data_IF_653743113721
#
_entry.id   IF_653743113721
#
_cell.length_a   1.000
_cell.length_b   1.000
_cell.length_c   1.000
_cell.angle_alpha   90.00
_cell.angle_beta   90.00
_cell.angle_gamma   90.00
#
_symmetry.space_group_name_H-M   'P 1'
#
loop_
_entity.id
_entity.type
_entity.pdbx_description
1 polymer ?
#
# COMPACT_ATOMS: atom_id res chain seq x y z
N UNK A 1 -5.54 -19.19 10.23
CA UNK A 1 -7.04 -19.08 9.55
C UNK A 1 -7.49 -18.62 10.06
N UNK A 2 -7.80 -18.01 11.28
CA UNK A 2 -8.64 -16.80 11.73
C UNK A 2 -10.06 -17.92 11.86
N UNK A 3 -10.09 -18.94 11.91
CA UNK A 3 -11.22 -19.88 11.99
C UNK A 3 -11.93 -20.31 13.07
N UNK A 4 -10.81 -19.93 14.38
CA UNK A 4 -10.80 -20.59 15.52
C UNK A 4 -10.77 -19.22 16.25
N UNK A 5 -11.64 -18.80 17.62
CA UNK A 5 -11.26 -17.91 18.19
C UNK A 5 -10.00 -18.37 19.31
N UNK A 6 -10.15 -19.32 19.75
CA UNK A 6 -9.27 -20.01 20.84
C UNK A 6 -8.58 -21.46 20.33
N UNK A 7 -7.21 -21.63 20.20
CA UNK A 7 -6.70 -23.03 19.88
C UNK A 7 -5.96 -22.87 20.74
N UNK A 8 -5.83 -24.31 21.64
CA UNK A 8 -4.78 -24.62 23.32
C UNK A 8 -4.50 -26.13 22.76
N UNK A 9 -3.19 -26.09 22.79
CA UNK A 9 -2.38 -27.25 22.78
C UNK A 9 -2.09 -27.28 23.90
N UNK A 10 -2.78 -29.08 24.08
CA UNK A 10 -2.40 -29.72 25.38
C UNK A 10 -1.17 -30.76 25.21
N UNK A 11 -0.27 -30.82 25.74
CA UNK A 11 0.53 -31.80 25.48
C UNK A 11 0.75 -32.73 27.05
N UNK A 12 0.33 -33.99 26.56
CA UNK A 12 -0.11 -34.83 28.13
C UNK A 12 1.53 -35.89 27.70
N UNK A 13 2.32 -35.83 28.86
CA UNK A 13 3.58 -36.76 28.70
C UNK A 13 3.62 -37.51 29.73
N UNK A 14 2.46 -37.93 30.03
CA UNK A 14 2.54 -39.38 31.26
C UNK A 14 3.22 -40.57 30.39
N UNK A 15 3.96 -40.62 29.14
CA UNK A 15 4.05 -41.91 29.27
C UNK A 15 6.18 -41.42 29.09
N UNK A 16 6.33 -42.94 29.59
CA UNK A 16 8.36 -42.51 29.00
C UNK A 16 8.57 -42.24 27.52
N UNK A 17 8.03 -42.61 27.15
CA UNK A 17 8.66 -42.14 25.57
C UNK A 17 7.48 -41.40 24.24
N UNK A 18 5.91 -41.36 25.04
CA UNK A 18 5.28 -41.53 24.05
C UNK A 18 4.50 -39.84 24.60
N UNK A 19 4.28 -39.03 23.48
CA UNK A 19 3.61 -37.63 23.55
C UNK A 19 2.45 -37.67 23.29
N UNK A 20 1.31 -37.07 23.63
CA UNK A 20 -0.18 -37.07 23.77
C UNK A 20 -0.17 -35.42 23.42
N UNK A 21 -0.74 -35.27 21.69
CA UNK A 21 -1.02 -33.60 21.62
C UNK A 21 -2.66 -33.82 21.49
N UNK A 22 -3.16 -33.16 22.51
CA UNK A 22 -4.90 -32.86 22.23
C UNK A 22 -4.77 -31.45 21.93
N UNK A 23 -5.55 -30.77 20.97
CA UNK A 23 -5.89 -29.34 20.61
C UNK A 23 -7.52 -29.24 21.27
N UNK A 24 -7.67 -28.35 22.19
CA UNK A 24 -8.79 -27.76 22.48
C UNK A 24 -9.24 -26.65 21.29
N UNK A 25 -10.11 -26.52 20.69
CA UNK A 25 -10.47 -25.47 19.89
C UNK A 25 -11.90 -25.02 20.39
N UNK A 26 -12.13 -23.75 20.35
CA UNK A 26 -13.23 -22.76 19.57
C UNK A 26 -13.41 -22.27 18.95
N UNK A 27 -14.59 -22.53 18.08
CA UNK A 27 -14.84 -22.23 16.72
C UNK A 27 -15.53 -20.31 17.16
N UNK A 28 -15.03 -19.64 15.63
CA UNK A 28 -15.03 -17.94 15.89
C UNK A 28 -17.06 -17.75 15.88
N UNK A 29 -17.59 -17.30 16.94
CA UNK A 29 -18.61 -17.43 17.17
C UNK A 29 -19.31 -16.15 16.06
N UNK A 30 -18.81 -15.17 15.92
CA UNK A 30 -18.99 -14.28 14.36
C UNK A 30 -18.29 -14.38 13.30
N UNK A 31 -19.07 -15.47 12.23
CA UNK A 31 -18.58 -16.41 10.98
C UNK A 31 -18.43 -14.93 9.60
N UNK A 32 -19.12 -13.66 9.93
CA UNK A 32 -19.43 -12.74 9.25
C UNK A 32 -18.39 -11.50 9.87
N UNK A 33 -17.72 -10.94 9.28
CA UNK A 33 -16.59 -9.73 9.43
C UNK A 33 -17.00 -9.05 8.40
N UNK A 34 -17.87 -7.76 8.89
CA UNK A 34 -17.65 -6.39 8.22
C UNK A 34 -16.71 -5.21 8.38
N UNK A 35 -15.80 -4.94 7.45
CA UNK A 35 -14.69 -4.36 7.37
C UNK A 35 -14.83 -2.54 6.61
N UNK A 36 -14.89 -1.60 7.20
CA UNK A 36 -15.16 -0.34 6.26
C UNK A 36 -13.28 0.32 6.21
N UNK A 37 -13.18 0.42 4.63
CA UNK A 37 -12.07 1.03 3.93
C UNK A 37 -12.23 2.18 3.48
N UNK A 38 -11.55 2.99 3.93
CA UNK A 38 -11.08 3.98 3.05
C UNK A 38 -9.41 3.73 2.78
N UNK A 39 -9.57 4.28 1.12
CA UNK A 39 -7.75 3.91 0.93
C UNK A 39 -7.88 5.61 -0.17
N UNK A 40 -6.43 6.10 -0.14
CA UNK A 40 -6.13 7.01 -1.07
C UNK A 40 -4.73 6.61 -1.89
N UNK A 41 -5.17 6.47 -3.20
CA UNK A 41 -4.72 6.35 -4.49
C UNK A 41 -3.19 7.41 -4.41
N UNK A 42 -1.97 6.98 -5.25
CA UNK A 42 -1.49 7.66 -5.27
C UNK A 42 -1.07 8.71 -6.23
N UNK A 43 -2.57 8.88 -7.02
CA UNK A 43 -2.88 9.93 -7.44
C UNK A 43 -3.51 11.15 -6.92
N UNK A 44 -3.70 10.53 -5.84
CA UNK A 44 -4.62 11.71 -4.09
C UNK A 44 -6.29 11.56 -4.63
N UNK A 45 -6.72 10.85 -5.45
CA UNK A 45 -8.10 10.18 -5.46
C UNK A 45 -8.21 9.58 -3.70
N UNK A 46 -8.89 9.21 -3.01
CA UNK A 46 -9.83 8.81 -1.93
C UNK A 46 -10.98 7.93 -2.37
N UNK A 47 -10.72 6.77 -2.00
CA UNK A 47 -12.03 5.74 -2.50
C UNK A 47 -12.03 5.48 -0.79
N UNK A 48 -13.73 5.67 -0.63
CA UNK A 48 -14.25 4.68 0.74
C UNK A 48 -15.46 3.05 0.31
N UNK A 49 -14.90 2.70 0.89
CA UNK A 49 -15.39 1.39 0.73
C UNK A 49 -15.77 0.41 2.22
N UNK A 50 -16.60 -0.60 1.74
CA UNK A 50 -17.11 -1.30 2.50
C UNK A 50 -16.95 -2.68 1.99
N UNK A 51 -16.24 -3.83 3.07
CA UNK A 51 -16.09 -5.27 2.51
C UNK A 51 -16.51 -6.05 3.47
N UNK A 52 -17.77 -6.79 3.02
CA UNK A 52 -18.41 -7.81 4.02
C UNK A 52 -17.23 -9.33 3.34
N UNK A 53 -17.05 -10.05 4.47
CA UNK A 53 -16.23 -11.76 4.55
C UNK A 53 -17.02 -12.21 5.35
N UNK A 54 -17.74 -13.36 4.59
CA UNK A 54 -17.78 -14.33 5.12
C UNK A 54 -16.67 -15.75 5.55
N UNK A 55 -16.36 -16.17 6.34
CA UNK A 55 -15.34 -17.00 6.55
C UNK A 55 -16.11 -18.53 7.12
N UNK A 56 -15.50 -19.52 6.37
CA UNK A 56 -16.59 -21.09 7.01
C UNK A 56 -17.15 -21.10 6.31
N UNK A 57 -17.88 -21.10 4.92
CA UNK A 57 -19.29 -21.29 4.60
C UNK A 57 -19.77 -22.67 4.70
N UNK A 58 -18.95 -23.53 4.04
CA UNK A 58 -19.02 -24.64 4.30
C UNK A 58 -18.48 -26.01 5.10
N UNK A 59 -18.08 -25.16 6.29
CA UNK A 59 -17.13 -26.07 7.23
C UNK A 59 -16.01 -26.60 6.54
N UNK A 60 -15.32 -26.10 5.79
CA UNK A 60 -13.66 -26.77 5.39
C UNK A 60 -13.09 -25.62 5.04
N UNK A 61 -13.01 -24.07 5.46
CA UNK A 61 -12.29 -23.10 5.97
C UNK A 61 -12.33 -22.57 4.45
N UNK A 62 -13.56 -22.89 3.33
CA UNK A 62 -13.64 -21.83 2.52
C UNK A 62 -14.46 -19.97 3.02
N UNK A 63 -14.05 -19.09 1.94
CA UNK A 63 -14.75 -17.93 2.25
C UNK A 63 -15.24 -17.34 1.20
N UNK A 64 -16.37 -16.65 1.60
CA UNK A 64 -16.98 -15.55 0.52
C UNK A 64 -16.76 -14.16 0.97
N UNK A 65 -16.01 -12.96 -0.28
CA UNK A 65 -15.93 -11.69 0.39
C UNK A 65 -16.84 -10.76 -0.91
N UNK A 66 -17.44 -9.53 -0.38
CA UNK A 66 -17.93 -8.99 -0.88
C UNK A 66 -17.14 -7.47 -0.98
N UNK A 67 -16.98 -7.03 -1.86
CA UNK A 67 -16.07 -5.57 -1.64
C UNK A 67 -16.60 -4.53 -2.87
N UNK A 68 -17.19 -3.64 -2.06
CA UNK A 68 -17.75 -2.52 -2.65
C UNK A 68 -16.96 -0.99 -2.03
N UNK A 69 -16.11 -0.25 -3.21
CA UNK A 69 -15.85 0.77 -3.04
C UNK A 69 -16.15 2.22 -4.20
N UNK A 70 -15.89 3.59 -3.53
CA UNK A 70 -16.26 4.53 -4.37
C UNK A 70 -15.34 5.60 -4.08
N UNK A 71 -14.76 6.12 -5.18
CA UNK A 71 -14.32 7.19 -5.08
C UNK A 71 -14.93 8.56 -4.81
N UNK A 72 -14.49 9.56 -3.96
CA UNK A 72 -15.06 10.55 -3.44
C UNK A 72 -14.76 12.17 -4.32
N UNK A 73 -13.70 11.90 -5.27
CA UNK A 73 -13.69 12.97 -5.79
C UNK A 73 -14.49 12.88 -7.26
N UNK A 74 -14.62 14.21 -7.99
CA UNK A 74 -15.48 14.25 -8.85
C UNK A 74 -15.49 12.80 -10.26
N UNK A 75 -14.16 12.39 -10.14
CA UNK A 75 -13.65 11.49 -11.35
C UNK A 75 -13.57 10.25 -10.66
N UNK A 76 -13.86 9.71 -9.47
CA UNK A 76 -14.22 8.86 -8.37
C UNK A 76 -14.81 8.02 -9.23
N UNK A 77 -13.89 6.96 -9.32
CA UNK A 77 -14.48 5.13 -10.22
C UNK A 77 -15.10 4.87 -8.75
N UNK A 78 -15.56 3.41 -9.46
CA UNK A 78 -16.55 2.78 -8.42
C UNK A 78 -15.95 1.09 -9.01
N UNK A 79 -15.27 0.43 -7.66
CA UNK A 79 -15.19 -1.09 -7.69
C UNK A 79 -16.20 -1.79 -6.79
N UNK A 80 -16.85 -3.06 -7.48
CA UNK A 80 -17.94 -3.49 -7.27
C UNK A 80 -16.85 -5.42 -6.83
N UNK A 81 -16.74 -6.39 -6.24
CA UNK A 81 -16.02 -7.36 -6.35
C UNK A 81 -16.64 -8.35 -5.46
N UNK A 82 -17.02 -9.38 -5.92
CA UNK A 82 -17.02 -10.44 -5.68
C UNK A 82 -15.93 -11.60 -5.25
N UNK A 83 -15.31 -12.25 -4.42
CA UNK A 83 -14.21 -13.20 -4.11
C UNK A 83 -15.11 -14.35 -3.41
N UNK A 84 -14.23 -15.54 -4.00
CA UNK A 84 -14.55 -16.81 -3.38
C UNK A 84 -13.76 -17.67 -2.92
N UNK A 85 -13.10 -18.21 -1.96
CA UNK A 85 -11.80 -18.95 -2.09
C UNK A 85 -12.11 -20.50 -1.58
N UNK A 86 -11.83 -21.47 -2.12
CA UNK A 86 -11.88 -22.66 -1.70
C UNK A 86 -10.44 -23.39 -1.60
N UNK A 87 -10.08 -23.26 0.19
CA UNK A 87 -8.65 -24.35 -0.27
C UNK A 87 -8.82 -25.78 -0.42
N UNK A 88 -7.51 -26.05 -0.79
CA UNK A 88 -7.15 -27.51 -0.62
C UNK A 88 -7.51 -28.27 0.42
N UNK A 89 -7.88 -29.23 0.71
CA UNK A 89 -7.46 -29.51 2.18
C UNK A 89 -6.37 -31.36 1.64
N UNK A 90 -5.40 -31.30 2.11
CA UNK A 90 -3.93 -32.08 1.77
C UNK A 90 -2.80 -31.98 2.56
N UNK A 91 -1.96 -33.08 2.34
CA UNK A 91 -0.97 -32.62 2.40
C UNK A 91 0.18 -32.20 1.91
N UNK A 92 -0.35 -31.78 0.55
CA UNK A 92 0.43 -30.21 0.44
C UNK A 92 0.03 -28.71 0.73
N UNK A 93 1.28 -28.16 1.07
CA UNK A 93 1.39 -26.80 1.80
C UNK A 93 0.28 -25.89 1.12
N UNK A 94 -0.62 -25.47 1.78
CA UNK A 94 -1.72 -24.16 1.51
C UNK A 94 -2.06 -24.03 -0.62
N UNK A 95 -2.02 -24.72 -0.93
CA UNK A 95 -2.66 -24.61 -2.30
C UNK A 95 -4.76 -24.36 -2.04
N UNK A 96 -5.06 -23.41 -3.10
CA UNK A 96 -5.79 -23.04 -2.88
C UNK A 96 -6.56 -22.40 -4.65
N UNK A 97 -7.95 -22.89 -4.46
CA UNK A 97 -8.71 -22.09 -5.40
C UNK A 97 -9.14 -20.31 -5.38
N UNK A 98 -9.59 -19.40 -5.97
CA UNK A 98 -10.03 -18.46 -5.63
C UNK A 98 -10.56 -17.93 -6.81
N UNK A 99 -11.78 -17.78 -7.09
CA UNK A 99 -12.62 -17.21 -8.30
C UNK A 99 -12.90 -15.72 -7.92
N UNK A 100 -12.67 -14.48 -8.37
CA UNK A 100 -12.93 -13.30 -8.54
C UNK A 100 -13.71 -12.67 -9.26
N UNK A 101 -14.32 -11.90 -8.90
CA UNK A 101 -15.59 -11.27 -9.91
C UNK A 101 -16.06 -9.60 -9.36
N UNK A 102 -15.42 -9.10 -10.72
CA UNK A 102 -15.27 -7.76 -10.30
C UNK A 102 -15.47 -6.74 -11.55
N UNK A 103 -16.19 -5.12 -11.04
CA UNK A 103 -16.38 -4.33 -11.98
C UNK A 103 -15.72 -3.39 -11.82
N UNK A 104 -14.89 -2.72 -12.28
CA UNK A 104 -14.49 -1.51 -12.10
C UNK A 104 -14.29 -0.60 -12.65
N UNK A 105 -14.33 1.04 -12.35
CA UNK A 105 -14.19 2.33 -13.48
C UNK A 105 -12.57 2.78 -12.51
N UNK A 106 -11.76 3.04 -12.96
CA UNK A 106 -10.57 4.51 -13.50
C UNK A 106 -10.67 5.33 -14.04
N UNK A 107 -10.23 6.08 -14.01
CA UNK A 107 -9.62 7.15 -14.10
C UNK A 107 -8.15 7.40 -14.74
N UNK A 108 -7.75 7.35 -15.60
CA UNK A 108 -6.18 7.27 -16.24
C UNK A 108 -5.84 9.06 -16.37
N UNK A 109 -5.39 9.59 -15.22
CA UNK A 109 -4.99 10.78 -15.31
C UNK A 109 -3.41 11.19 -16.31
N UNK A 110 -2.84 10.29 -16.93
CA UNK A 110 -1.74 10.36 -17.47
C UNK A 110 -2.64 10.12 -19.14
N UNK A 111 -3.76 9.73 -19.50
CA UNK A 111 -4.02 10.01 -20.53
C UNK A 111 -5.44 10.28 -20.82
N UNK A 112 -5.69 11.44 -19.41
CA UNK A 112 -7.17 12.15 -19.54
C UNK A 112 -8.66 11.18 -19.85
N UNK A 113 -8.59 9.79 -19.74
CA UNK A 113 -9.56 8.97 -20.02
C UNK A 113 -10.39 7.77 -18.84
N UNK A 114 -11.42 7.52 -18.96
CA UNK A 114 -12.21 6.81 -18.32
C UNK A 114 -11.89 5.01 -18.66
N UNK A 115 -11.55 3.94 -17.66
CA UNK A 115 -11.41 2.60 -18.36
C UNK A 115 -12.88 2.19 -17.17
N UNK A 116 -13.68 1.25 -18.01
CA UNK A 116 -14.73 0.72 -17.22
C UNK A 116 -14.12 -0.96 -17.61
N UNK A 117 -14.14 -2.02 -16.54
CA UNK A 117 -13.70 -2.83 -16.82
C UNK A 117 -14.45 -4.17 -15.36
N UNK A 118 -14.98 -4.91 -16.47
CA UNK A 118 -16.15 -6.15 -15.91
C UNK A 118 -15.14 -7.11 -16.23
N UNK A 119 -14.27 -7.90 -15.10
CA UNK A 119 -13.50 -9.47 -15.23
C UNK A 119 -14.19 -10.18 -14.25
N UNK A 120 -13.70 -11.73 -14.80
CA UNK A 120 -13.94 -12.85 -14.16
C UNK A 120 -12.15 -13.49 -14.08
N UNK A 121 -12.19 -13.25 -12.90
CA UNK A 121 -10.78 -13.79 -12.61
C UNK A 121 -10.39 -15.09 -11.93
N UNK A 122 -9.81 -16.34 -12.54
CA UNK A 122 -9.34 -17.39 -11.73
C UNK A 122 -8.12 -17.84 -11.27
N UNK A 123 -7.70 -17.37 -9.63
CA UNK A 123 -6.58 -18.31 -9.72
C UNK A 123 -6.24 -18.96 -8.71
N UNK A 124 -5.22 -20.15 -9.33
CA UNK A 124 -5.11 -21.17 -8.81
C UNK A 124 -3.12 -21.05 -7.69
N UNK A 125 -3.38 -21.24 -6.45
CA UNK A 125 -2.34 -20.88 -5.78
C UNK A 125 -1.86 -22.12 -5.56
N UNK A 126 -0.45 -22.29 -6.38
CA UNK A 126 -0.27 -24.15 -5.55
C UNK A 126 0.63 -24.26 -4.55
N UNK A 127 0.62 -23.43 -3.26
CA UNK A 127 1.70 -23.18 -2.35
C UNK A 127 2.84 -23.31 -2.70
N UNK A 128 4.01 -23.74 -2.30
CA UNK A 128 5.02 -24.12 -2.49
C UNK A 128 6.00 -24.88 -3.33
N UNK A 129 6.05 -24.50 -4.44
CA UNK A 129 6.65 -25.78 -5.03
C UNK A 129 8.47 -26.35 -4.28
N UNK A 130 8.59 -25.68 -3.66
CA UNK A 130 10.03 -25.90 -2.52
C UNK A 130 9.75 -24.84 -1.61
N UNK A 131 10.32 -25.18 -0.42
CA UNK A 131 9.99 -24.16 0.80
C UNK A 131 10.59 -22.89 0.74
N UNK A 132 10.92 -22.17 -0.58
CA UNK A 132 10.99 -20.68 -0.57
C UNK A 132 10.69 -20.39 -1.98
N UNK A 133 9.94 -21.45 -2.72
CA UNK A 133 9.66 -21.04 -4.15
C UNK A 133 7.62 -20.98 -3.85
N UNK A 134 7.45 -19.84 -4.43
CA UNK A 134 5.86 -20.01 -4.32
C UNK A 134 5.62 -19.63 -5.60
N UNK A 135 4.68 -20.46 -6.37
CA UNK A 135 4.02 -20.46 -7.43
C UNK A 135 2.78 -20.21 -7.62
N UNK A 136 1.86 -19.54 -8.36
CA UNK A 136 0.48 -19.03 -9.04
C UNK A 136 0.21 -19.07 -10.29
N UNK A 137 -0.94 -19.61 -10.29
CA UNK A 137 -1.74 -19.47 -11.84
C UNK A 137 -2.81 -18.15 -12.02
N UNK A 138 -3.31 -17.49 -12.71
CA UNK A 138 -3.90 -16.43 -12.71
C UNK A 138 -4.07 -16.40 -14.34
N UNK A 139 -5.76 -17.23 -14.30
CA UNK A 139 -6.26 -16.71 -15.80
C UNK A 139 -7.88 -15.50 -15.79
N UNK A 140 -7.20 -14.95 -16.91
CA UNK A 140 -7.94 -13.41 -16.30
C UNK A 140 -9.10 -13.40 -17.99
N UNK A 141 -10.28 -13.26 -17.70
CA UNK A 141 -11.10 -12.71 -18.60
C UNK A 141 -11.92 -11.29 -18.26
N UNK A 142 -11.18 -10.14 -19.20
CA UNK A 142 -11.66 -9.19 -18.86
C UNK A 142 -12.20 -8.32 -20.36
N UNK A 143 -13.57 -8.51 -19.77
CA UNK A 143 -13.87 -7.28 -20.87
C UNK A 143 -13.76 -5.18 -20.31
N UNK A 144 -13.21 -4.68 -21.46
CA UNK A 144 -13.06 -3.17 -20.90
C UNK A 144 -14.21 -2.48 -22.07
N UNK A 145 -14.11 -1.56 -21.76
CA UNK A 145 -14.62 -0.03 -22.08
C UNK A 145 -13.62 0.65 -21.82
N UNK A 146 -12.84 1.29 -22.86
CA UNK A 146 -12.17 2.47 -23.03
C UNK A 146 -13.10 4.01 -23.36
N UNK A 147 -13.28 5.14 -22.33
CA UNK A 147 -13.88 6.09 -22.95
C UNK A 147 -12.80 7.28 -22.75
N UNK A 148 -11.95 7.82 -23.33
CA UNK A 148 -10.86 9.03 -23.42
C UNK A 148 -11.99 10.35 -23.36
N UNK A 149 -11.76 11.38 -22.62
CA UNK A 149 -12.36 12.38 -22.85
C UNK A 149 -11.95 13.39 -23.79
N UNK A 150 -13.47 14.56 -23.82
CA UNK A 150 -13.52 15.64 -24.85
C UNK A 150 -11.76 15.79 -25.16
N UNK A 151 -11.06 16.35 -23.70
CA UNK A 151 -9.52 16.92 -24.05
C UNK A 151 -8.71 15.61 -24.43
N UNK A 152 -8.88 15.21 -24.13
CA UNK A 152 -7.93 13.80 -24.97
C UNK A 152 -7.12 13.94 -26.25
N UNK A 153 -6.04 13.78 -26.88
CA UNK A 153 -5.50 13.66 -28.05
C UNK A 153 -5.54 12.56 -28.61
N UNK A 154 -6.13 12.92 -30.46
CA UNK A 154 -6.66 12.27 -31.38
C UNK A 154 -5.73 10.46 -31.19
N UNK A 155 -4.48 10.78 -30.86
CA UNK A 155 -3.64 9.07 -30.78
C UNK A 155 -4.19 8.92 -29.73
N UNK A 156 -4.62 8.90 -28.63
CA UNK A 156 -5.54 8.05 -27.30
C UNK A 156 -6.77 7.75 -27.96
N UNK A 157 -7.59 8.57 -28.44
CA UNK A 157 -9.15 8.95 -29.04
C UNK A 157 -9.01 7.62 -29.96
N UNK A 158 -8.17 7.39 -30.69
CA UNK A 158 -8.18 6.58 -31.63
C UNK A 158 -8.35 5.00 -31.21
N UNK A 159 -8.31 4.75 -29.93
CA UNK A 159 -8.16 3.35 -29.14
C UNK A 159 -9.31 3.66 -28.35
N UNK A 160 -9.93 4.52 -28.33
CA UNK A 160 -11.54 4.30 -28.04
C UNK A 160 -12.50 2.95 -28.68
N UNK A 161 -13.09 2.33 -27.28
CA UNK A 161 -14.30 0.81 -27.33
C UNK A 161 -13.98 0.46 -26.39
N UNK A 162 -14.61 -0.98 -27.36
CA UNK A 162 -14.52 -2.22 -26.45
C UNK A 162 -13.23 -3.25 -26.69
N UNK A 163 -12.71 -3.89 -25.54
CA UNK A 163 -11.43 -4.43 -26.13
C UNK A 163 -11.60 -5.76 -24.75
N UNK A 164 -11.55 -6.99 -25.35
CA UNK A 164 -12.00 -8.20 -24.83
C UNK A 164 -10.33 -8.59 -24.46
N UNK A 165 -9.80 -9.02 -23.15
CA UNK A 165 -8.65 -9.65 -23.15
C UNK A 165 -8.78 -11.09 -22.17
N UNK A 166 -8.60 -12.59 -22.71
CA UNK A 166 -8.11 -13.34 -21.90
C UNK A 166 -6.82 -13.40 -21.83
N UNK A 167 -5.97 -13.90 -20.45
CA UNK A 167 -4.97 -13.93 -20.43
C UNK A 167 -4.64 -15.23 -19.61
N UNK A 168 -3.85 -15.57 -19.37
CA UNK A 168 -2.88 -16.16 -18.62
C UNK A 168 -1.79 -15.90 -17.91
N UNK A 169 -1.92 -15.64 -16.57
CA UNK A 169 -0.82 -15.33 -15.92
C UNK A 169 0.16 -16.31 -15.06
N UNK A 170 0.90 -16.20 -14.87
CA UNK A 170 2.01 -17.44 -13.97
C UNK A 170 3.11 -16.66 -13.19
N UNK A 171 2.99 -16.74 -12.14
CA UNK A 171 3.48 -15.84 -10.57
C UNK A 171 4.42 -16.44 -10.33
N UNK A 172 6.02 -16.59 -10.39
CA UNK A 172 6.74 -17.45 -9.27
C UNK A 172 7.80 -16.14 -8.46
N UNK A 173 7.71 -16.54 -7.13
CA UNK A 173 8.26 -15.53 -6.29
C UNK A 173 8.74 -16.36 -5.08
N UNK A 174 9.91 -15.95 -4.56
CA UNK A 174 11.33 -16.42 -3.77
C UNK A 174 11.26 -15.06 -2.95
N UNK A 175 11.12 -15.32 -1.36
CA UNK A 175 10.95 -14.32 -0.71
C UNK A 175 11.79 -14.65 0.37
N UNK A 176 13.34 -14.62 0.74
CA UNK A 176 13.79 -14.31 1.85
C UNK A 176 14.63 -13.54 2.34
N UNK A 177 13.32 -12.71 2.78
CA UNK A 177 13.44 -11.56 3.41
C UNK A 177 13.32 -11.80 4.89
N UNK A 178 14.16 -11.13 6.04
CA UNK A 178 14.01 -10.76 7.05
C UNK A 178 12.94 -10.12 7.68
N UNK A 179 12.35 -8.42 6.58
CA UNK A 179 11.20 -7.64 7.45
C UNK A 179 10.64 -7.58 6.25
N UNK A 180 9.35 -7.56 5.12
CA UNK A 180 8.68 -7.69 4.31
C UNK A 180 9.14 -5.80 3.65
N UNK A 181 9.26 -4.92 4.81
CA UNK A 181 8.52 -3.25 3.96
C UNK A 181 10.22 -3.32 4.21
N UNK A 182 10.98 -2.82 5.45
CA UNK A 182 11.92 -2.40 5.04
C UNK A 182 13.02 -3.91 5.49
N UNK A 183 13.30 -4.51 4.43
CA UNK A 183 14.45 -5.67 4.68
C UNK A 183 15.69 -5.15 5.12
N UNK A 184 16.28 -6.04 6.06
CA UNK A 184 17.74 -5.30 6.50
C UNK A 184 18.98 -6.63 5.87
N UNK A 185 18.25 -7.62 5.48
CA UNK A 185 19.12 -8.36 5.25
C UNK A 185 18.15 -9.77 3.98
N UNK A 186 18.43 -10.48 2.91
CA UNK A 186 17.82 -11.28 2.43
C UNK A 186 17.42 -10.33 0.95
N UNK A 187 16.57 -11.04 0.08
CA UNK A 187 16.25 -11.09 -1.76
C UNK A 187 14.88 -11.51 -1.81
N UNK A 188 14.60 -10.71 -2.21
CA UNK A 188 13.15 -10.85 -3.00
C UNK A 188 13.12 -10.87 -4.72
N UNK A 189 12.98 -11.89 -5.24
CA UNK A 189 12.64 -12.26 -6.42
C UNK A 189 11.50 -12.36 -6.90
N UNK A 190 10.28 -11.76 -7.89
CA UNK A 190 9.15 -11.96 -8.36
C UNK A 190 9.30 -12.07 -9.73
N UNK A 191 9.16 -12.77 -10.18
CA UNK A 191 8.67 -13.08 -12.12
C UNK A 191 6.99 -13.22 -12.49
N UNK A 192 6.57 -12.27 -13.15
CA UNK A 192 5.19 -12.53 -13.27
C UNK A 192 5.48 -12.55 -15.07
N UNK A 193 4.63 -13.31 -15.30
CA UNK A 193 4.79 -13.44 -16.97
C UNK A 193 2.74 -13.91 -17.37
N UNK A 194 2.77 -12.94 -17.89
CA UNK A 194 1.34 -13.26 -18.69
C UNK A 194 1.05 -13.22 -20.17
N UNK A 195 0.72 -14.42 -20.39
CA UNK A 195 0.27 -14.60 -21.89
C UNK A 195 -1.09 -14.24 -22.28
N UNK A 196 -1.47 -13.16 -23.15
CA UNK A 196 -2.72 -12.82 -23.82
C UNK A 196 -2.99 -13.49 -25.33
N UNK A 197 -4.10 -13.70 -25.58
CA UNK A 197 -4.60 -14.01 -27.00
C UNK A 197 -4.48 -15.37 -27.63
N UNK A 198 -5.08 -16.50 -26.45
CA UNK A 198 -5.89 -17.83 -27.16
C UNK A 198 -7.27 -17.31 -27.56
N UNK A 199 -8.14 -16.20 -26.72
CA UNK A 199 -9.13 -15.71 -27.27
C UNK A 199 -9.17 -14.11 -26.68
N UNK A 200 -9.90 -13.38 -27.81
CA UNK A 200 -9.84 -11.84 -27.48
C UNK A 200 -9.15 -11.23 -28.29
N UNK A 201 -9.56 -10.00 -28.49
CA UNK A 201 -9.10 -8.97 -29.34
C UNK A 201 -7.40 -8.27 -28.81
N UNK A 202 -6.83 -8.51 -27.88
CA UNK A 202 -5.85 -8.54 -27.15
C UNK A 202 -4.58 -9.37 -27.58
N UNK A 203 -3.52 -9.33 -28.06
CA UNK A 203 -2.45 -10.86 -27.99
C UNK A 203 -0.77 -10.25 -27.84
N UNK A 204 -0.67 -10.86 -27.10
CA UNK A 204 0.98 -10.38 -26.69
C UNK A 204 1.52 -11.45 -25.30
N UNK A 205 2.80 -11.02 -25.30
CA UNK A 205 3.56 -11.77 -23.90
C UNK A 205 3.63 -10.61 -23.27
N UNK A 206 3.66 -10.29 -21.47
CA UNK A 206 4.45 -9.58 -20.98
C UNK A 206 5.02 -10.31 -20.00
N UNK A 207 6.49 -10.03 -19.58
CA UNK A 207 6.67 -10.60 -18.46
C UNK A 207 7.30 -9.09 -17.70
N UNK A 208 7.46 -9.02 -16.30
CA UNK A 208 7.81 -7.86 -15.29
C UNK A 208 8.64 -9.01 -14.21
N UNK A 209 9.51 -8.61 -14.15
CA UNK A 209 10.98 -9.37 -13.23
C UNK A 209 11.28 -7.94 -12.34
N UNK A 210 10.84 -8.47 -10.88
CA UNK A 210 11.19 -7.35 -9.59
C UNK A 210 12.23 -8.67 -8.96
N UNK A 211 13.33 -7.24 -8.57
CA UNK A 211 14.59 -8.02 -7.58
C UNK A 211 14.59 -6.99 -7.00
N UNK A 212 14.63 -7.52 -5.26
CA UNK A 212 15.09 -6.42 -4.44
C UNK A 212 15.89 -7.45 -3.67
N UNK A 213 17.41 -6.76 -2.97
CA UNK A 213 18.25 -7.14 -1.97
C UNK A 213 18.30 -5.81 -1.26
N UNK A 214 19.08 -6.43 0.24
CA UNK A 214 19.17 -5.79 1.19
C UNK A 214 20.37 -6.23 1.48
N UNK A 215 21.38 -5.62 2.58
CA UNK A 215 22.23 -5.89 3.08
C UNK A 215 22.85 -5.07 4.18
N UNK A 216 22.55 -5.48 5.51
CA UNK A 216 22.90 -4.49 6.88
C UNK A 216 24.79 -4.64 7.37
N UNK A 217 24.28 -3.26 7.34
CA UNK A 217 26.37 -3.30 8.53
C UNK A 217 27.54 -3.34 7.37
N UNK A 218 27.59 -3.03 5.87
CA UNK A 218 28.97 -3.08 5.17
C UNK A 218 29.47 -2.30 5.76
N UNK A 219 29.36 -1.18 6.83
CA UNK A 219 29.57 0.12 7.07
C UNK A 219 28.69 0.58 8.11
N UNK A 220 28.97 1.17 9.50
CA UNK A 220 28.69 1.92 10.80
C UNK A 220 26.98 1.76 10.66
N UNK A 221 26.77 0.40 11.02
CA UNK A 221 25.44 0.43 11.13
C UNK A 221 24.33 0.30 9.43
N UNK A 222 24.85 0.96 8.91
CA UNK A 222 23.66 1.58 7.68
C UNK A 222 23.33 0.55 6.30
N UNK A 223 22.11 0.44 6.48
CA UNK A 223 21.38 -0.23 5.41
C UNK A 223 21.87 -0.19 3.98
N UNK A 224 22.14 -1.10 3.08
CA UNK A 224 22.01 -0.92 1.98
C UNK A 224 20.95 -1.73 0.96
N UNK A 225 20.30 -1.35 -0.14
CA UNK A 225 18.82 -1.45 -0.16
C UNK A 225 18.81 -1.67 -1.72
N UNK A 226 19.11 -2.64 -2.48
CA UNK A 226 18.98 -2.23 -4.53
C UNK A 226 17.73 -2.83 -4.77
N UNK A 227 16.85 -1.92 -5.57
CA UNK A 227 15.39 -2.26 -6.11
C UNK A 227 15.31 -2.33 -7.52
N UNK A 228 15.31 -3.50 -8.44
CA UNK A 228 15.61 -3.01 -9.61
C UNK A 228 14.04 -3.77 -10.68
N UNK A 229 13.65 -3.08 -11.14
CA UNK A 229 12.11 -3.54 -11.94
C UNK A 229 12.13 -3.76 -13.46
N UNK A 230 12.32 -5.05 -13.65
CA UNK A 230 12.53 -4.86 -15.49
C UNK A 230 10.91 -5.60 -16.11
N UNK A 231 10.24 -4.31 -16.76
CA UNK A 231 9.30 -5.19 -17.93
C UNK A 231 9.44 -4.75 -18.99
N UNK A 232 8.77 -6.05 -19.85
CA UNK A 232 8.81 -6.10 -21.43
C UNK A 232 7.84 -6.87 -21.67
N UNK A 233 7.87 -6.18 -22.90
CA UNK A 233 6.13 -6.52 -23.68
C UNK A 233 6.23 -6.77 -25.16
N UNK A 234 5.55 -7.57 -25.46
CA UNK A 234 6.08 -8.23 -27.31
C UNK A 234 4.17 -8.38 -27.79
N UNK A 235 4.14 -7.63 -28.69
CA UNK A 235 2.69 -8.43 -29.34
C UNK A 235 3.12 -9.61 -30.24
N UNK A 236 2.12 -10.37 -30.15
CA UNK A 236 1.86 -11.54 -30.88
C UNK A 236 1.78 -11.70 -32.42
N UNK A 237 0.51 -10.95 -32.21
CA UNK A 237 0.23 -10.79 -33.91
C UNK A 237 0.64 -9.47 -34.14
N UNK A 238 0.90 -9.56 -35.53
CA UNK A 238 0.78 -8.20 -36.35
C UNK A 238 -0.47 -7.68 -36.60
N UNK A 239 -1.38 -8.00 -36.89
CA UNK A 239 -3.33 -7.98 -37.19
C UNK A 239 -3.62 -6.45 -36.07
N UNK A 240 -2.90 -6.91 -34.86
CA UNK A 240 -4.43 -6.14 -33.73
C UNK A 240 -2.86 -5.39 -33.16
N UNK A 241 -2.86 -4.10 -33.38
CA UNK A 241 -2.55 -2.96 -32.89
C UNK A 241 -2.34 -2.70 -31.37
N UNK A 242 -1.34 -3.02 -30.36
CA UNK A 242 -1.17 -3.09 -29.16
C UNK A 242 -1.63 -1.98 -28.56
N UNK A 243 -2.90 -2.40 -27.53
CA UNK A 243 -4.19 -1.49 -27.26
C UNK A 243 -3.58 -0.63 -26.10
N UNK A 244 -3.49 0.76 -25.66
CA UNK A 244 -2.84 1.62 -24.70
C UNK A 244 -2.88 1.14 -23.16
N UNK A 245 -3.89 0.52 -22.73
CA UNK A 245 -4.01 0.06 -21.23
C UNK A 245 -3.19 -0.89 -21.26
N UNK A 246 -2.48 -2.05 -22.47
CA UNK A 246 -1.98 -3.32 -22.05
C UNK A 246 -0.21 -2.49 -21.68
N UNK A 247 0.23 -1.45 -22.36
CA UNK A 247 1.49 -0.62 -22.54
C UNK A 247 1.96 -0.35 -21.25
N UNK A 248 3.08 -0.52 -21.07
CA UNK A 248 3.81 -0.46 -19.94
C UNK A 248 4.61 1.07 -19.68
N UNK A 249 3.94 1.55 -18.57
CA UNK A 249 3.89 3.11 -18.14
C UNK A 249 4.82 3.19 -17.12
N UNK A 250 6.35 4.32 -17.01
CA UNK A 250 6.53 4.36 -15.80
C UNK A 250 6.63 5.76 -15.27
N UNK A 251 6.65 6.19 -13.91
CA UNK A 251 6.92 7.25 -13.05
C UNK A 251 5.77 7.59 -12.46
N UNK A 252 6.48 8.20 -10.98
CA UNK A 252 5.30 7.92 -9.79
C UNK A 252 6.20 7.73 -8.92
N UNK A 253 5.54 8.01 -7.71
CA UNK A 253 6.58 7.56 -6.30
C UNK A 253 6.87 6.29 -6.15
N UNK A 254 6.18 5.27 -6.82
CA UNK A 254 6.31 3.73 -6.16
C UNK A 254 7.41 3.27 -6.91
N UNK A 255 7.79 4.06 -8.18
CA UNK A 255 8.41 3.52 -9.63
C UNK A 255 9.81 4.27 -9.43
N UNK A 256 9.74 5.66 -10.11
CA UNK A 256 10.76 6.57 -10.37
C UNK A 256 10.58 8.01 -9.69
N UNK A 257 10.78 8.38 -8.74
CA UNK A 257 10.36 9.73 -7.55
C UNK A 257 11.08 10.77 -8.41
N UNK A 258 10.76 11.33 -8.56
CA UNK A 258 10.54 13.27 -8.87
C UNK A 258 10.16 13.27 -10.50
N UNK A 259 9.11 12.27 -11.31
CA UNK A 259 8.44 11.99 -12.24
C UNK A 259 7.18 12.25 -11.64
N UNK A 260 6.26 12.90 -12.18
CA UNK A 260 4.83 12.41 -12.31
C UNK A 260 4.58 11.27 -12.64
N UNK A 261 2.96 10.30 -12.16
CA UNK A 261 2.36 9.29 -12.15
C UNK A 261 2.35 8.95 -13.89
N UNK A 262 3.41 7.99 -14.25
CA UNK A 262 3.43 7.21 -15.65
C UNK A 262 3.18 8.22 -16.26
N UNK A 263 4.18 9.37 -16.09
CA UNK A 263 4.80 10.54 -17.86
C UNK A 263 5.80 10.42 -18.49
N UNK A 264 6.30 9.20 -17.90
CA UNK A 264 8.05 9.28 -19.11
C UNK A 264 7.88 8.15 -19.65
N UNK A 265 7.92 9.31 -21.10
CA UNK A 265 7.81 8.17 -22.17
C UNK A 265 7.65 9.04 -23.15
N UNK A 266 6.81 9.21 -24.48
CA UNK A 266 6.04 9.80 -25.32
C UNK A 266 5.02 10.24 -24.95
N UNK A 267 4.57 11.43 -25.01
CA UNK A 267 3.82 12.59 -24.65
C UNK A 267 3.38 13.10 -25.66
N UNK A 268 1.58 13.00 -26.00
CA UNK A 268 1.51 13.82 -26.74
C UNK A 268 0.50 14.66 -26.26
N UNK A 269 0.31 16.30 -26.46
CA UNK A 269 -0.22 17.31 -25.38
C UNK A 269 -0.79 16.89 -24.20
N UNK A 270 0.66 16.37 -23.15
CA UNK A 270 0.95 16.19 -22.07
C UNK A 270 -0.14 15.00 -21.80
N UNK A 271 -0.26 14.02 -22.54
CA UNK A 271 -0.72 12.64 -22.29
C UNK A 271 0.10 11.78 -22.54
N UNK A 272 0.79 10.57 -21.93
CA UNK A 272 1.17 9.51 -22.07
C UNK A 272 1.27 8.45 -22.69
N UNK A 273 2.18 8.00 -23.85
CA UNK A 273 1.34 6.97 -24.57
C UNK A 273 2.19 5.30 -24.17
N UNK A 274 2.69 5.58 -23.00
CA UNK A 274 3.47 4.65 -22.88
C UNK A 274 4.28 3.69 -23.49
N UNK A 275 4.90 2.19 -23.34
CA UNK A 275 5.79 2.03 -23.98
C UNK A 275 5.69 0.39 -23.60
N UNK A 276 6.95 -0.58 -24.41
CA UNK A 276 6.86 -1.96 -24.48
C UNK A 276 8.04 -2.29 -23.60
N UNK A 277 8.92 -1.39 -22.73
CA UNK A 277 10.10 -2.29 -22.36
C UNK A 277 10.45 -1.40 -21.35
N UNK A 278 10.14 -1.49 -20.03
CA UNK A 278 10.66 -0.47 -19.15
C UNK A 278 11.99 -0.92 -18.26
N UNK A 279 13.18 -0.34 -17.53
CA UNK A 279 13.94 -0.55 -16.54
C UNK A 279 13.63 0.20 -15.83
N UNK A 280 14.20 -0.17 -13.95
CA UNK A 280 13.76 0.96 -13.54
C UNK A 280 14.57 0.34 -11.82
N UNK A 281 15.41 1.01 -11.70
CA UNK A 281 16.52 1.26 -10.54
C UNK A 281 16.19 1.89 -9.36
N UNK A 282 16.60 1.25 -7.96
CA UNK A 282 16.83 2.17 -7.09
C UNK A 282 17.68 1.77 -6.18
N UNK A 283 18.52 2.43 -5.79
CA UNK A 283 19.69 2.03 -4.64
C UNK A 283 19.13 3.31 -3.41
N UNK A 284 19.26 2.87 -2.69
CA UNK A 284 18.73 3.22 -1.56
C UNK A 284 19.99 2.92 -0.06
N UNK A 285 20.17 3.70 0.63
CA UNK A 285 21.00 4.05 1.51
C UNK A 285 20.08 3.70 2.52
N UNK A 286 20.09 3.76 4.21
CA UNK A 286 19.27 3.66 5.17
C UNK A 286 20.08 4.10 6.51
N UNK A 287 20.28 4.84 7.00
CA UNK A 287 20.60 5.26 8.44
C UNK A 287 19.37 5.06 9.50
N UNK A 288 19.89 3.76 10.45
CA UNK A 288 18.59 3.84 11.69
C UNK A 288 18.70 5.10 12.31
N UNK A 289 17.96 5.93 12.74
CA UNK A 289 17.62 7.26 13.75
C UNK A 289 17.21 6.70 15.04
N UNK A 290 17.34 6.94 16.06
CA UNK A 290 16.63 6.86 17.59
C UNK A 290 14.88 7.33 17.05
N UNK A 291 13.95 6.76 17.33
CA UNK A 291 14.49 4.74 17.69
C UNK A 291 14.62 3.99 16.52
N UNK A 292 16.27 3.30 16.90
CA UNK A 292 16.54 2.19 15.65
C UNK A 292 15.97 1.38 15.26
N UNK A 293 14.59 1.32 14.90
CA UNK A 293 13.75 0.14 14.60
C UNK A 293 12.50 0.78 13.72
N UNK A 294 12.47 1.91 13.86
CA UNK A 294 11.16 3.17 14.00
C UNK A 294 11.47 3.88 12.81
N UNK A 295 12.28 4.84 12.76
CA UNK A 295 12.66 5.97 12.21
C UNK A 295 14.18 5.73 11.56
N UNK A 296 14.49 5.71 10.13
CA UNK A 296 15.48 5.81 9.33
C UNK A 296 15.52 6.78 8.27
N UNK A 297 16.76 7.80 8.14
CA UNK A 297 16.81 8.81 7.44
C UNK A 297 17.04 7.68 6.46
N UNK A 298 17.19 8.23 5.24
CA UNK A 298 17.37 7.46 3.86
C UNK A 298 18.11 8.27 2.47
N UNK A 299 18.88 8.33 2.01
CA UNK A 299 19.32 8.75 0.29
C UNK A 299 19.03 7.57 -0.72
N UNK A 300 18.79 8.29 -1.72
CA UNK A 300 18.41 6.99 -2.63
C UNK A 300 18.53 7.90 -4.04
N UNK A 301 19.00 6.58 -4.82
CA UNK A 301 19.21 7.47 -6.30
C UNK A 301 18.66 6.22 -7.26
N UNK A 302 17.47 6.93 -7.57
CA UNK A 302 16.42 6.13 -9.08
C UNK A 302 16.89 6.40 -10.27
N UNK A 303 17.20 5.29 -11.24
CA UNK A 303 16.97 5.46 -12.43
C UNK A 303 16.13 4.89 -12.84
N UNK A 304 15.48 4.97 -14.00
CA UNK A 304 14.45 4.98 -15.02
C UNK A 304 14.48 4.96 -16.46
N UNK A 305 14.22 3.68 -17.83
CA UNK A 305 14.33 3.97 -18.74
C UNK A 305 13.07 3.93 -19.34
N UNK A 306 12.41 4.25 -20.35
CA UNK A 306 11.10 3.58 -21.36
C UNK A 306 11.57 3.38 -22.85
N UNK A 307 11.64 2.42 -23.22
CA UNK A 307 11.43 2.19 -24.53
C UNK A 307 10.01 2.06 -25.09
N UNK A 308 10.16 2.60 -26.78
CA UNK A 308 8.90 2.87 -27.39
C UNK A 308 8.52 1.43 -28.09
N UNK A 309 6.99 1.34 -28.97
CA UNK A 309 6.60 0.59 -29.32
C UNK A 309 7.19 -0.23 -30.50
N UNK A 310 7.69 1.55 -31.51
CA UNK A 310 8.18 1.33 -32.70
C UNK A 310 9.77 1.40 -32.72
N UNK A 311 10.79 1.14 -31.91
CA UNK A 311 11.82 0.67 -31.42
C UNK A 311 12.03 -0.32 -31.93
N UNK A 312 13.45 -0.50 -32.95
CA UNK A 312 14.07 -1.09 -33.38
C UNK A 312 15.33 -1.62 -32.64
N UNK A 313 16.06 -0.94 -31.40
CA UNK A 313 16.99 -1.01 -31.02
C UNK A 313 16.87 -0.53 -29.45
N UNK A 314 15.59 -1.36 -28.82
CA UNK A 314 15.11 -1.74 -27.59
C UNK A 314 15.96 -1.94 -26.55
N UNK A 315 17.42 -2.59 -26.48
CA UNK A 315 18.25 -2.38 -25.09
C UNK A 315 18.80 -1.24 -25.07
N UNK A 316 19.54 -0.66 -26.22
CA UNK A 316 20.38 0.48 -26.88
C UNK A 316 19.41 1.52 -26.06
N UNK A 317 18.02 1.65 -26.01
CA UNK A 317 17.02 2.67 -25.60
C UNK A 317 17.06 2.75 -24.10
N UNK A 318 16.96 1.13 -23.52
CA UNK A 318 17.32 1.14 -21.72
C UNK A 318 17.94 1.68 -21.39
N UNK A 319 19.47 1.74 -22.00
CA UNK A 319 20.29 1.94 -21.85
C UNK A 319 21.16 3.48 -21.55
N UNK A 320 20.68 4.28 -22.41
CA UNK A 320 21.11 5.61 -23.20
C UNK A 320 20.00 6.25 -22.53
N UNK A 321 18.71 6.30 -22.79
CA UNK A 321 17.73 6.97 -22.04
C UNK A 321 17.29 7.06 -20.66
N UNK A 322 17.89 7.13 -20.15
CA UNK A 322 18.22 6.97 -18.66
C UNK A 322 18.02 8.03 -17.80
N UNK A 323 16.51 8.23 -17.28
CA UNK A 323 16.06 9.43 -16.56
C UNK A 323 16.98 9.27 -14.92
N UNK A 324 17.62 10.17 -14.41
CA UNK A 324 18.17 9.54 -13.10
C UNK A 324 17.54 10.64 -11.85
N UNK A 325 17.08 10.34 -10.99
CA UNK A 325 16.42 11.17 -9.44
C UNK A 325 17.49 10.73 -8.73
N UNK A 326 17.58 11.46 -8.03
CA UNK A 326 18.19 11.86 -6.40
C UNK A 326 17.55 12.44 -5.28
N UNK A 327 17.19 11.57 -4.01
CA UNK A 327 16.44 11.95 -3.21
C UNK A 327 17.08 12.00 -1.64
N UNK A 328 16.61 12.98 -0.64
CA UNK A 328 17.00 12.42 0.76
C UNK A 328 15.35 13.10 1.74
N UNK A 329 15.38 11.95 2.28
CA UNK A 329 14.00 11.80 2.99
C UNK A 329 13.95 10.62 5.09
N UNK A 330 13.53 10.68 4.68
CA UNK A 330 12.82 9.96 6.54
C UNK A 330 11.89 8.79 5.63
N UNK A 331 11.97 7.76 6.70
CA UNK A 331 10.92 6.53 6.12
C UNK A 331 10.81 6.09 7.72
N UNK A 332 9.36 6.08 7.95
CA UNK A 332 9.02 5.79 9.36
C UNK A 332 8.52 4.67 9.16
N UNK A 333 8.77 3.17 9.67
CA UNK A 333 8.15 2.13 9.77
C UNK A 333 7.13 1.88 10.92
N UNK A 334 5.64 1.82 10.52
CA UNK A 334 5.00 1.51 12.25
C UNK A 334 4.35 0.15 12.12
N UNK A 335 5.40 -0.72 12.75
CA UNK A 335 4.89 -1.98 13.56
C UNK A 335 5.25 -3.02 12.30
N UNK A 336 6.12 -2.95 11.54
CA UNK A 336 6.01 -3.98 10.45
C UNK A 336 4.91 -3.38 9.30
N UNK A 337 3.89 -3.11 9.37
CA UNK A 337 2.73 -2.80 8.84
C UNK A 337 2.46 -2.14 7.66
N UNK A 338 3.25 -0.82 8.16
CA UNK A 338 2.92 0.50 6.84
C UNK A 338 4.69 1.64 7.07
N UNK A 339 4.83 1.88 5.42
CA UNK A 339 6.01 2.79 5.50
C UNK A 339 5.67 4.02 5.20
N UNK A 340 5.81 4.86 5.73
CA UNK A 340 5.83 6.60 6.02
C UNK A 340 7.12 6.91 4.76
N UNK A 341 7.50 7.50 3.80
CA UNK A 341 8.41 8.15 3.33
C UNK A 341 8.29 9.82 2.83
N UNK A 342 9.12 10.48 3.66
CA UNK A 342 8.79 11.97 3.29
C UNK A 342 10.22 12.05 2.72
N UNK A 343 9.88 12.93 1.06
CA UNK A 343 11.23 12.66 0.66
C UNK A 343 11.44 13.59 -0.30
N UNK A 344 12.33 14.76 -0.12
CA UNK A 344 12.81 15.94 -1.38
C UNK A 344 13.88 15.09 -2.29
N UNK A 345 13.06 15.05 -3.43
CA UNK A 345 13.77 14.36 -5.19
C UNK A 345 13.58 15.79 -5.74
N UNK A 346 15.29 15.60 -6.43
CA UNK A 346 15.38 16.33 -7.59
C UNK A 346 16.01 15.60 -8.72
N UNK A 347 15.13 15.37 -9.71
CA UNK A 347 15.52 14.87 -10.75
C UNK A 347 17.03 16.02 -11.57
N UNK A 348 17.53 14.61 -12.19
CA UNK A 348 18.92 15.46 -12.23
C UNK A 348 19.49 14.62 -13.83
N UNK A 349 18.51 14.24 -14.91
CA UNK A 349 18.59 14.16 -15.98
C UNK A 349 17.09 13.80 -16.05
N UNK A 350 16.49 14.23 -16.87
CA UNK A 350 15.66 14.05 -17.79
C UNK A 350 15.44 14.72 -19.17
N UNK A 351 14.52 14.29 -19.83
CA UNK A 351 14.40 14.70 -21.14
C UNK A 351 13.39 15.88 -21.26
N UNK A 352 13.85 17.05 -22.40
CA UNK A 352 12.06 18.33 -22.51
C UNK A 352 10.94 17.51 -22.12
N UNK A 353 10.26 16.40 -22.74
CA UNK A 353 8.67 16.23 -22.66
C UNK A 353 8.82 15.29 -21.26
N UNK A 354 9.63 14.72 -20.55
CA UNK A 354 9.37 14.61 -18.97
C UNK A 354 8.36 15.62 -18.21
N UNK A 355 7.86 15.03 -17.70
CA UNK A 355 7.03 15.83 -16.93
C UNK A 355 7.67 15.33 -15.38
N UNK A 356 8.39 16.76 -14.98
CA UNK A 356 9.22 16.57 -13.69
C UNK A 356 8.46 16.89 -12.58
N UNK A 357 8.39 16.33 -11.51
CA UNK A 357 8.10 17.07 -10.37
C UNK A 357 9.09 17.18 -9.14
N UNK A 358 9.58 17.69 -9.09
CA UNK A 358 10.92 18.61 -8.62
C UNK A 358 10.04 18.52 -7.02
N UNK A 359 10.97 18.24 -5.85
CA UNK A 359 10.81 18.90 -4.58
C UNK A 359 10.25 17.91 -3.08
N UNK A 360 9.06 18.19 -2.64
CA UNK A 360 9.01 17.51 -1.41
C UNK A 360 8.06 16.34 -1.85
N UNK A 361 8.39 14.96 -2.14
CA UNK A 361 7.15 13.86 -1.99
C UNK A 361 6.92 13.14 -0.94
N UNK A 362 5.55 13.16 -0.72
CA UNK A 362 5.14 12.33 0.48
C UNK A 362 4.65 10.53 -0.17
N UNK A 363 4.91 9.56 0.34
CA UNK A 363 4.73 8.44 0.36
C UNK A 363 4.57 7.30 1.64
N UNK A 364 3.15 6.25 1.15
CA UNK A 364 2.93 5.91 2.20
C UNK A 364 2.48 4.19 2.04
N UNK A 365 3.01 3.39 2.53
CA UNK A 365 2.52 2.18 2.46
C UNK A 365 1.53 1.47 2.76
N UNK A 366 0.59 2.34 3.65
CA UNK A 366 -0.77 2.52 4.14
C UNK A 366 -1.61 3.85 3.76
N UNK A 367 -2.27 3.45 2.82
CA UNK A 367 -2.50 4.82 2.28
C UNK A 367 -3.77 5.76 3.16
N UNK A 368 -4.40 5.35 4.33
CA UNK A 368 -5.43 5.27 5.22
C UNK A 368 -4.56 6.48 6.32
N UNK A 369 -3.18 6.43 6.77
CA UNK A 369 -2.69 7.34 7.18
C UNK A 369 -1.94 8.71 7.22
N UNK A 370 -1.60 8.51 5.65
CA UNK A 370 -1.80 9.74 4.62
C UNK A 370 -2.63 10.97 4.75
N UNK A 371 -3.85 10.90 5.26
CA UNK A 371 -4.76 11.63 5.31
C UNK A 371 -4.53 11.86 6.70
N UNK A 372 -4.46 11.52 7.90
CA UNK A 372 -3.98 11.92 9.12
C UNK A 372 -3.40 12.81 8.87
N UNK A 373 -1.50 12.17 8.31
CA UNK A 373 -0.36 13.39 8.45
C UNK A 373 -0.63 14.31 7.75
N UNK A 374 -1.12 14.74 6.60
CA UNK A 374 -1.47 15.65 5.28
C UNK A 374 -2.56 16.61 5.74
N UNK A 375 -3.48 15.95 7.18
CA UNK A 375 -4.84 17.30 7.81
C UNK A 375 -3.72 17.71 9.05
N UNK A 376 -3.02 16.99 9.47
CA UNK A 376 -1.71 17.59 10.67
C UNK A 376 -0.98 18.44 10.09
N UNK A 377 -0.53 18.45 8.96
CA UNK A 377 0.72 19.08 8.50
C UNK A 377 1.08 20.37 7.77
N UNK A 378 -0.66 20.17 7.13
CA UNK A 378 -0.71 20.96 5.55
C UNK A 378 1.08 21.33 4.61
N UNK A 379 0.75 22.04 4.10
CA UNK A 379 2.35 22.41 3.03
C UNK A 379 3.06 23.81 2.67
N UNK A 380 3.13 24.41 4.39
CA UNK A 380 3.92 25.83 4.78
C UNK A 380 4.88 25.94 5.92
N UNK A 381 4.73 24.34 6.88
CA UNK A 381 5.56 24.87 8.13
C UNK A 381 6.51 23.96 8.57
N UNK A 382 7.91 24.71 8.83
CA UNK A 382 8.53 23.76 9.36
C UNK A 382 8.44 23.66 11.20
N UNK A 383 8.07 22.49 11.53
CA UNK A 383 7.98 22.05 12.80
C UNK A 383 9.05 21.43 13.49
N UNK A 384 9.32 21.80 14.67
CA UNK A 384 10.32 21.47 15.90
C UNK A 384 9.99 21.13 16.86
N UNK A 385 9.98 19.74 17.41
CA UNK A 385 9.04 19.20 18.42
C UNK A 385 10.41 19.75 20.26
N UNK A 386 9.87 20.57 20.86
CA UNK A 386 10.42 20.84 22.11
C UNK A 386 9.52 20.14 22.88
N UNK A 387 10.17 19.72 24.01
CA UNK A 387 9.37 18.94 25.09
C UNK A 387 9.68 20.56 26.02
N UNK A 388 8.66 20.68 26.72
CA UNK A 388 8.23 21.44 28.14
C UNK A 388 7.80 20.60 28.77
N UNK A 389 8.32 21.46 29.99
CA UNK A 389 7.26 21.32 31.56
C UNK A 389 6.10 21.97 31.24
N UNK A 390 4.93 21.64 30.96
CA UNK A 390 3.60 22.45 31.34
C UNK A 390 2.80 21.89 31.93
N UNK A 391 2.36 22.81 33.63
CA UNK A 391 1.12 22.33 34.18
C UNK A 391 0.15 21.60 33.76
N UNK A 392 -0.37 20.74 34.18
CA UNK A 392 -1.63 20.01 34.03
C UNK A 392 -2.83 20.62 34.77
N UNK A 393 -3.65 21.39 33.58
CA UNK A 393 -4.65 22.20 33.93
C UNK A 393 -6.29 21.11 34.25
N UNK A 394 -6.79 22.04 35.30
CA UNK A 394 -8.21 21.68 35.67
C UNK A 394 -9.24 21.98 34.47
N UNK A 395 -10.55 21.18 33.76
CA UNK A 395 -11.38 21.62 33.42
C UNK A 395 -11.68 20.75 31.99
N UNK A 396 -12.63 21.52 30.98
CA UNK A 396 -12.77 20.72 30.13
C UNK A 396 -11.80 20.50 28.68
N UNK A 397 -11.66 19.11 27.98
CA UNK A 397 -10.50 19.49 27.15
C UNK A 397 -10.06 20.39 25.99
N UNK A 398 -11.31 21.34 25.45
CA UNK A 398 -10.97 21.90 25.27
C UNK A 398 -10.38 23.34 25.66
N UNK A 399 -11.10 23.46 27.32
CA UNK A 399 -9.79 24.53 28.24
C UNK A 399 -8.66 24.32 28.12
N UNK A 400 -8.23 23.17 28.70
CA UNK A 400 -7.07 22.62 29.05
C UNK A 400 -6.21 22.77 27.81
N UNK A 401 -6.44 22.63 26.64
CA UNK A 401 -5.76 22.35 25.71
C UNK A 401 -5.06 23.68 25.11
N UNK A 402 -6.11 24.94 25.29
CA UNK A 402 -5.97 26.45 25.38
C UNK A 402 -5.32 26.74 26.43
N UNK A 403 -5.50 26.62 27.74
CA UNK A 403 -4.55 27.44 28.48
C UNK A 403 -3.14 26.87 28.36
N UNK A 404 -2.51 25.99 28.02
CA UNK A 404 -1.58 24.82 27.48
C UNK A 404 -0.96 25.67 26.37
N UNK A 405 -1.44 25.57 25.54
CA UNK A 405 -1.11 26.21 24.22
C UNK A 405 -0.62 27.59 24.28
N UNK A 406 -1.43 28.44 25.29
CA UNK A 406 -0.94 30.05 25.33
C UNK A 406 -0.17 29.79 26.40
N UNK A 407 0.14 29.05 27.60
CA UNK A 407 1.90 29.06 28.18
C UNK A 407 3.13 28.77 27.38
N UNK A 408 2.77 26.90 26.91
CA UNK A 408 4.03 26.62 25.55
C UNK A 408 4.13 28.57 24.26
N UNK A 409 3.38 28.92 24.17
CA UNK A 409 3.98 30.12 23.25
C UNK A 409 4.49 31.07 23.80
N UNK A 410 3.86 31.62 25.16
CA UNK A 410 4.96 32.29 26.13
C UNK A 410 5.97 32.18 26.21
N UNK A 411 6.63 30.61 26.56
CA UNK A 411 7.80 30.04 26.40
C UNK A 411 8.56 29.77 25.60
N UNK A 412 8.60 29.35 24.73
CA UNK A 412 9.04 29.41 23.32
C UNK A 412 8.86 30.70 22.45
N UNK A 413 8.38 31.63 22.75
CA UNK A 413 8.27 33.25 22.35
C UNK A 413 7.93 33.15 20.70
N UNK A 414 6.88 31.93 20.38
CA UNK A 414 6.78 31.60 18.60
C UNK A 414 5.39 30.62 18.71
N UNK A 415 4.85 30.82 17.14
CA UNK A 415 3.92 30.08 17.44
C UNK A 415 3.87 28.56 17.29
N UNK A 416 3.02 28.05 18.44
CA UNK A 416 3.24 26.45 18.74
C UNK A 416 1.80 26.43 18.33
N UNK A 417 1.37 24.41 18.44
CA UNK A 417 0.36 23.53 18.20
C UNK A 417 1.08 22.68 19.56
N UNK A 418 -0.36 22.72 20.11
CA UNK A 418 -0.16 21.61 21.72
C UNK A 418 -1.05 20.68 21.21
N UNK A 419 -0.87 19.51 21.15
CA UNK A 419 -1.67 18.53 21.43
C UNK A 419 -2.01 17.59 22.50
N UNK A 420 -3.57 17.60 22.87
CA UNK A 420 -3.68 16.87 24.11
C UNK A 420 -4.88 15.64 23.97
N UNK A 421 -4.42 14.40 24.62
CA UNK A 421 -4.97 13.21 24.38
C UNK A 421 -5.64 12.83 25.44
N UNK A 422 -7.42 12.80 25.48
CA UNK A 422 -8.08 12.39 26.16
C UNK A 422 -8.37 10.69 25.60
N UNK A 423 -8.32 9.57 26.88
CA UNK A 423 -9.72 8.66 27.38
C UNK A 423 -10.59 8.68 27.80
N UNK A 424 -12.00 8.89 27.02
CA UNK A 424 -13.16 9.00 28.07
C UNK A 424 -14.04 7.22 27.60
N UNK A 425 -14.77 6.89 28.83
CA UNK A 425 -15.67 5.93 28.96
C UNK A 425 -16.48 6.79 29.23
N UNK A 426 -17.74 5.84 27.68
CA UNK A 426 -19.48 6.22 28.03
C UNK A 426 -19.76 6.01 29.23
N UNK A 427 -19.82 4.53 29.71
CA UNK A 427 -19.72 4.51 31.68
C UNK A 427 -19.34 5.28 32.11
N UNK A 428 -18.80 6.34 31.93
CA UNK A 428 -18.13 6.82 33.63
C UNK A 428 -18.78 8.80 33.10
N UNK A 429 -19.68 8.96 31.87
CA UNK A 429 -19.30 10.08 31.46
C UNK A 429 -18.64 11.01 30.80
N UNK A 430 -17.47 10.58 30.24
CA UNK A 430 -16.42 10.65 29.38
C UNK A 430 -15.19 10.63 30.14
N UNK A 431 -14.96 10.45 31.93
CA UNK A 431 -13.76 10.64 32.67
C UNK A 431 -13.18 8.79 32.10
N UNK A 432 -11.88 8.81 32.60
CA UNK A 432 -11.07 10.37 33.43
C UNK A 432 -10.58 11.51 32.34
N UNK A 433 -11.19 10.79 30.69
CA UNK A 433 -11.00 11.96 29.71
C UNK A 433 -9.30 12.45 29.93
N UNK A 434 -9.04 14.13 30.37
CA UNK A 434 -7.91 14.61 29.83
C UNK A 434 -7.00 13.64 30.68
N UNK A 435 -7.20 13.63 32.24
CA UNK A 435 -7.02 13.11 32.96
C UNK A 435 -5.80 11.61 32.60
N UNK A 436 -6.07 10.97 31.63
CA UNK A 436 -5.74 9.44 31.41
C UNK A 436 -4.22 9.25 31.61
N UNK A 437 -3.17 10.19 31.52
CA UNK A 437 -2.02 9.73 31.87
C UNK A 437 -1.69 8.92 33.12
N UNK A 438 -2.28 9.86 34.29
CA UNK A 438 -2.07 9.77 35.93
C UNK A 438 -2.61 8.40 36.07
N UNK A 439 -4.35 8.18 35.73
CA UNK A 439 -4.61 6.62 35.44
C UNK A 439 -3.97 5.69 35.12
N UNK A 440 -3.26 6.15 34.00
CA UNK A 440 -2.34 4.79 33.20
C UNK A 440 -1.26 4.14 34.02
N UNK A 441 -0.49 5.24 34.74
CA UNK A 441 0.74 5.29 35.73
C UNK A 441 0.22 4.57 36.40
N UNK A 442 -0.78 5.00 37.66
CA UNK A 442 -1.22 4.46 38.90
C UNK A 442 -2.07 3.03 38.70
N UNK A 443 -3.11 2.69 37.79
CA UNK A 443 -3.54 1.65 37.75
C UNK A 443 -3.66 0.69 36.62
N UNK A 444 -2.03 1.09 35.56
CA UNK A 444 -2.05 0.30 34.11
C UNK A 444 -2.81 -0.24 33.68
N UNK A 445 -3.03 -0.28 32.21
CA UNK A 445 -4.20 -1.06 31.41
C UNK A 445 -5.09 -1.91 31.93
N UNK A 446 -4.16 -2.75 32.98
CA UNK A 446 -5.35 -3.70 33.28
C UNK A 446 -6.17 -2.82 34.77
N UNK A 447 -5.70 -2.61 35.31
CA UNK A 447 -6.57 -1.46 35.97
C UNK A 447 -8.04 -1.04 35.71
N UNK A 448 -7.38 -0.11 34.20
CA UNK A 448 -8.80 0.48 33.72
C UNK A 448 -9.65 -0.09 33.12
N UNK A 449 -9.52 -1.47 32.77
CA UNK A 449 -10.31 -2.19 32.21
C UNK A 449 -11.35 -2.58 33.66
N UNK A 450 -10.74 -3.27 34.82
CA UNK A 450 -11.40 -3.62 36.26
C UNK A 450 -11.97 -2.18 36.18
N UNK A 451 -11.92 -1.26 36.07
CA UNK A 451 -12.69 0.38 36.76
C UNK A 451 -14.09 -0.20 35.66
N UNK A 452 -14.26 -0.89 34.23
CA UNK A 452 -15.42 -0.47 33.70
C UNK A 452 -16.38 -1.91 34.14
N UNK A 453 -15.43 -2.99 35.02
CA UNK A 453 -16.29 -4.38 34.99
C UNK A 453 -17.90 -3.86 36.11
N UNK A 454 -17.86 -3.02 36.47
CA UNK A 454 -19.49 -3.26 36.92
C UNK A 454 -19.91 -2.54 36.38
N UNK A 455 -19.66 -1.91 35.37
CA UNK A 455 -21.03 -0.89 34.33
C UNK A 455 -21.41 -1.91 33.05
N UNK A 456 -22.47 -1.97 32.74
CA UNK A 456 -22.99 -2.69 31.47
C UNK A 456 -22.39 -2.21 30.27
N UNK A 457 -21.98 -0.75 30.37
CA UNK A 457 -21.49 -0.04 29.05
C UNK A 457 -20.05 -0.39 29.17
N UNK A 458 -19.25 -0.76 28.21
CA UNK A 458 -17.62 -0.79 28.26
C UNK A 458 -16.91 0.01 27.19
N UNK A 459 -18.03 0.59 26.25
CA UNK A 459 -17.44 1.33 24.87
C UNK A 459 -17.01 2.63 25.54
N UNK A 460 -15.98 3.19 25.19
CA UNK A 460 -15.03 4.34 25.31
C UNK A 460 -14.11 4.99 23.92
N UNK A 461 -14.13 6.08 23.68
CA UNK A 461 -13.50 7.02 22.82
C UNK A 461 -12.35 7.63 23.02
N UNK A 462 -11.05 7.80 22.40
CA UNK A 462 -10.53 8.79 22.39
C UNK A 462 -10.50 9.49 21.50
N UNK A 463 -10.31 10.83 22.54
CA UNK A 463 -10.42 12.51 22.03
C UNK A 463 -9.09 13.52 21.82
N UNK A 464 -8.81 13.74 20.68
CA UNK A 464 -7.47 13.98 20.39
C UNK A 464 -7.86 15.66 20.54
N UNK A 465 -7.27 16.19 21.37
CA UNK A 465 -7.84 17.84 21.09
C UNK A 465 -6.51 18.49 20.48
N UNK A 466 -6.21 19.42 19.63
CA UNK A 466 -5.47 20.56 18.78
C UNK A 466 -5.50 21.61 19.40
N UNK A 467 -4.99 22.47 19.95
CA UNK A 467 -4.59 24.26 20.12
C UNK A 467 -3.48 24.78 19.21
N UNK A 468 -3.34 25.71 18.73
CA UNK A 468 -2.76 26.16 18.55
C UNK A 468 -3.08 28.10 18.35
N UNK A 469 -1.86 28.86 18.61
CA UNK A 469 -1.61 30.12 19.00
C UNK A 469 -0.46 30.46 17.79
N UNK A 470 -0.77 31.91 17.63
CA UNK A 470 0.27 32.89 16.57
C UNK A 470 0.16 33.66 17.40
N UNK A 471 0.50 34.46 18.35
CA UNK A 471 1.46 35.94 18.53
C UNK A 471 2.12 36.49 17.88
#
# INVERSE_FOLDING_TARGET
MGLFEVCKPKIDVSGVSDYSVKFTVQENKRPVKLNIKMEMKTSGDTDAGITARRTNIFGRGEFAELNYSKGIKEHGGYNFGFTALKPFLGWEKYSNITAHLFKNTDYYRWNKSDSLENAAVIQLNNGYLSNRILSSLRLNMIWRLFLPNKDTPFLIREHSGHTTKFSIEHLISSDTRDKPIIPTKGNLFKLNSELAGLIGDTSFIKSIFDYQTSISEPFYGLIFSLSTRFAFMKALNQRNSLHLLDRIYLGGPYDLRGFEQNSIGIQTENCSLGGVASFSNVLHIYAPLVPYDTVFAHIFLASGSLSLKNSTTLLSDLITKQRISFGVGFAINFFNSARFELNYVLPLRYFPNDNCSPGIQFAAGNQNKLKELKAILGNNFNVEHVALDLPEFQGEPDEIVTKKCELASKQIEGPVIVEDTCLCFNAFGGLPGPYIKWFLEKLKPDGLIKLLDGFEDKSGYALCTFAFVME
#
